data_IF_309941143004
#
_entry.id   IF_309941143004
#
_cell.length_a   1.000
_cell.length_b   1.000
_cell.length_c   1.000
_cell.angle_alpha   90.00
_cell.angle_beta   90.00
_cell.angle_gamma   90.00
#
_symmetry.space_group_name_H-M   'P 1'
#
loop_
_entity.id
_entity.type
_entity.pdbx_description
1 polymer ?
#
# COMPACT_ATOMS: atom_id res chain seq x y z
N UNK A 1 25.75 51.82 1.81
CA UNK A 1 24.06 52.27 1.28
C UNK A 1 22.88 52.15 2.34
N UNK A 2 22.36 52.85 2.52
CA UNK A 2 20.95 52.95 3.48
C UNK A 2 19.82 52.40 2.69
N UNK A 3 19.23 51.37 2.70
CA UNK A 3 17.73 51.34 1.84
C UNK A 3 16.97 52.23 2.16
N UNK A 4 16.47 53.03 0.91
CA UNK A 4 15.45 53.91 0.74
C UNK A 4 14.36 53.29 1.30
N UNK A 5 13.39 53.93 2.23
CA UNK A 5 12.24 53.50 3.33
C UNK A 5 11.37 52.56 2.50
N UNK A 6 10.89 52.90 1.31
CA UNK A 6 10.63 52.24 0.56
C UNK A 6 10.54 50.63 -0.21
N UNK A 7 12.07 50.57 -0.01
CA UNK A 7 12.51 49.48 -0.06
C UNK A 7 12.76 48.68 1.10
N UNK A 8 12.79 49.03 2.29
CA UNK A 8 12.11 48.66 3.64
C UNK A 8 10.71 47.83 3.55
N UNK A 9 10.11 49.09 3.30
CA UNK A 9 8.90 48.41 3.06
C UNK A 9 8.76 47.01 2.06
N UNK A 10 8.71 47.54 0.73
CA UNK A 10 9.14 46.35 0.07
C UNK A 10 10.03 45.04 0.46
N UNK A 11 11.03 45.21 0.85
CA UNK A 11 11.55 43.79 1.49
C UNK A 11 10.53 43.22 2.83
N UNK A 12 10.30 43.73 4.04
CA UNK A 12 9.47 43.35 4.91
C UNK A 12 7.56 42.62 3.98
N UNK A 13 7.24 43.33 3.40
CA UNK A 13 6.08 42.93 2.92
C UNK A 13 6.29 41.67 1.79
N UNK A 14 7.46 41.04 1.58
CA UNK A 14 8.23 40.18 1.01
C UNK A 14 8.30 39.17 1.57
N UNK A 15 8.62 39.72 2.53
CA UNK A 15 9.37 38.68 4.20
C UNK A 15 8.07 37.66 4.26
N UNK A 16 7.22 38.86 5.06
CA UNK A 16 5.92 37.98 5.31
C UNK A 16 5.18 37.06 4.04
N UNK A 17 5.21 37.76 2.75
CA UNK A 17 4.46 37.10 1.78
C UNK A 17 5.22 35.52 1.81
N UNK A 18 6.47 35.56 1.63
CA UNK A 18 7.20 34.36 1.48
C UNK A 18 7.17 33.08 3.13
N UNK A 19 7.24 34.09 3.82
CA UNK A 19 6.96 32.99 5.52
C UNK A 19 5.41 32.53 5.18
N UNK A 20 4.35 33.24 4.53
CA UNK A 20 2.96 32.63 4.70
C UNK A 20 2.76 31.79 3.78
N UNK A 21 3.37 31.95 2.20
CA UNK A 21 3.76 30.47 1.58
C UNK A 21 4.43 29.26 2.12
N UNK A 22 5.48 29.60 2.80
CA UNK A 22 6.55 28.66 3.41
C UNK A 22 5.70 27.71 4.14
N UNK A 23 4.73 28.91 5.25
CA UNK A 23 4.11 28.18 6.45
C UNK A 23 2.48 27.06 5.77
N UNK A 24 2.44 27.67 4.34
CA UNK A 24 0.94 26.78 3.88
C UNK A 24 1.63 25.68 3.24
N UNK A 25 2.76 25.68 2.33
CA UNK A 25 3.63 24.86 1.94
C UNK A 25 4.06 23.30 2.97
N UNK A 26 4.55 23.90 3.70
CA UNK A 26 4.84 22.74 4.98
C UNK A 26 3.31 22.19 5.67
N UNK A 27 2.47 22.71 5.90
CA UNK A 27 1.03 22.47 6.28
C UNK A 27 0.30 21.28 5.13
N UNK A 28 0.33 21.81 3.77
CA UNK A 28 0.01 20.97 2.83
C UNK A 28 0.63 19.86 2.72
N UNK A 29 2.06 19.76 2.40
CA UNK A 29 2.60 18.51 2.95
C UNK A 29 2.84 17.57 3.63
N UNK A 30 2.22 18.07 5.31
CA UNK A 30 2.47 17.21 6.43
C UNK A 30 0.78 16.82 6.22
N UNK A 31 -0.08 16.82 5.47
CA UNK A 31 -1.28 16.35 5.84
C UNK A 31 -1.63 15.51 4.10
N UNK A 32 -0.92 15.69 3.22
CA UNK A 32 -0.81 14.72 2.07
C UNK A 32 -0.35 13.46 2.18
N UNK A 33 0.77 13.18 3.29
CA UNK A 33 1.35 11.92 3.26
C UNK A 33 0.39 10.92 3.86
N UNK A 34 -0.34 11.57 4.81
CA UNK A 34 -1.28 10.69 5.70
C UNK A 34 -2.53 9.77 4.96
N UNK A 35 -3.15 11.32 4.20
CA UNK A 35 -4.37 10.90 3.76
C UNK A 35 -3.83 9.94 2.23
N UNK A 36 -3.02 9.50 1.72
CA UNK A 36 -2.19 9.39 0.70
C UNK A 36 -2.08 7.56 1.19
N UNK A 37 -1.49 7.26 2.67
CA UNK A 37 -1.65 5.88 2.74
C UNK A 37 -2.89 5.20 3.38
N UNK A 38 -3.11 6.22 3.91
CA UNK A 38 -4.90 5.65 4.63
C UNK A 38 -5.62 5.33 2.94
N UNK A 39 -5.78 6.22 2.00
CA UNK A 39 -6.49 5.68 1.03
C UNK A 39 -5.91 4.51 0.85
N UNK A 40 -4.57 4.34 0.43
CA UNK A 40 -4.03 3.63 -0.27
C UNK A 40 -4.46 1.56 0.56
N UNK A 41 -4.18 2.10 1.84
CA UNK A 41 -4.30 0.82 2.94
C UNK A 41 -6.26 0.66 2.77
N UNK A 42 -6.67 1.35 2.61
CA UNK A 42 -8.03 1.00 2.43
C UNK A 42 -8.94 0.32 1.56
N UNK A 43 -8.23 0.97 0.47
CA UNK A 43 -8.17 0.60 -0.72
C UNK A 43 -7.85 -1.13 -1.16
N UNK A 44 -6.77 -1.17 -0.77
CA UNK A 44 -5.82 -2.76 -0.52
C UNK A 44 -6.76 -3.73 -0.03
N UNK A 45 -7.45 -3.00 1.51
CA UNK A 45 -8.00 -4.46 2.60
C UNK A 45 -9.35 -4.48 1.55
N UNK A 46 -10.15 -3.19 0.74
CA UNK A 46 -11.10 -3.76 0.46
C UNK A 46 -11.45 -4.80 -0.52
N UNK A 47 -10.51 -4.56 -1.91
CA UNK A 47 -9.64 -5.46 -2.64
C UNK A 47 -9.74 -6.70 -2.27
N UNK A 48 -8.66 -6.58 -1.09
CA UNK A 48 -8.07 -8.39 -1.06
C UNK A 48 -9.40 -9.21 -0.26
N UNK A 49 -10.39 -8.04 0.43
CA UNK A 49 -12.14 -8.73 1.06
C UNK A 49 -12.67 -9.49 -0.30
N UNK A 50 -12.66 -8.43 -0.99
CA UNK A 50 -13.11 -8.97 -2.67
C UNK A 50 -13.30 -9.82 -3.42
N UNK A 51 -11.39 -10.09 -3.44
CA UNK A 51 -11.03 -11.41 -4.05
C UNK A 51 -10.95 -12.63 -3.06
N UNK A 52 -11.04 -12.79 -1.83
CA UNK A 52 -11.09 -13.87 -1.05
C UNK A 52 -12.86 -14.09 -0.89
N UNK A 53 -13.48 -13.23 -1.07
CA UNK A 53 -15.09 -13.70 -1.47
C UNK A 53 -15.45 -14.29 -2.54
N UNK A 54 -14.91 -13.90 -3.92
CA UNK A 54 -14.65 -14.52 -4.73
C UNK A 54 -14.19 -15.28 -5.42
N UNK A 55 -12.71 -15.92 -4.43
CA UNK A 55 -12.06 -17.26 -4.51
C UNK A 55 -12.73 -18.21 -3.70
N UNK A 56 -13.40 -17.87 -2.38
CA UNK A 56 -14.00 -18.42 -1.47
C UNK A 56 -15.18 -19.57 -2.38
N UNK A 57 -15.85 -18.53 -3.37
CA UNK A 57 -16.89 -19.15 -4.43
C UNK A 57 -16.46 -19.80 -5.40
N UNK A 58 -15.29 -20.21 -6.15
CA UNK A 58 -14.67 -20.32 -7.14
C UNK A 58 -14.25 -21.74 -7.23
N UNK A 59 -15.32 -22.85 -7.55
CA UNK A 59 -14.83 -24.00 -7.61
C UNK A 59 -13.70 -24.80 -8.71
N UNK A 60 -13.14 -23.70 -9.56
CA UNK A 60 -12.58 -24.15 -10.73
C UNK A 60 -10.54 -23.78 -10.33
N UNK A 61 -10.24 -23.81 -8.98
CA UNK A 61 -8.96 -23.60 -7.96
C UNK A 61 -8.76 -25.24 -7.99
N UNK A 62 -8.18 -26.39 -8.24
CA UNK A 62 -7.83 -27.09 -8.01
C UNK A 62 -6.76 -27.84 -7.38
N UNK A 63 -5.24 -27.10 -8.09
CA UNK A 63 -4.35 -27.11 -7.55
C UNK A 63 -3.44 -26.19 -7.28
N UNK A 64 -1.96 -26.37 -6.80
CA UNK A 64 -1.30 -25.20 -6.31
C UNK A 64 -1.00 -24.41 -7.74
N UNK A 65 -0.56 -25.13 -9.14
CA UNK A 65 -0.54 -24.44 -10.36
C UNK A 65 -1.73 -23.20 -10.36
N UNK A 66 -2.98 -23.61 -10.14
CA UNK A 66 -4.09 -22.68 -10.58
C UNK A 66 -4.23 -21.83 -9.13
N UNK A 67 -3.44 -21.75 -8.17
CA UNK A 67 -3.55 -20.78 -7.43
C UNK A 67 -2.12 -19.42 -7.63
N UNK A 68 -1.22 -20.45 -8.46
CA UNK A 68 0.11 -19.43 -8.53
C UNK A 68 -0.65 -18.47 -10.01
N UNK A 69 -0.95 -19.27 -11.08
CA UNK A 69 -1.64 -18.78 -11.93
C UNK A 69 -3.12 -17.47 -11.55
N UNK A 70 -3.47 -18.28 -10.59
CA UNK A 70 -4.24 -17.21 -10.40
C UNK A 70 -4.34 -15.39 -9.62
N UNK A 71 -2.90 -15.78 -8.65
CA UNK A 71 -2.24 -14.66 -8.00
C UNK A 71 -1.66 -13.58 -9.29
N UNK A 72 -1.04 -14.51 -10.10
CA UNK A 72 -0.26 -13.76 -11.74
C UNK A 72 -1.39 -12.58 -12.24
N UNK A 73 -3.12 -13.72 -12.62
CA UNK A 73 -4.28 -13.00 -12.79
C UNK A 73 -4.48 -11.45 -12.25
N UNK A 74 -4.66 -11.87 -10.66
CA UNK A 74 -5.10 -10.80 -9.51
C UNK A 74 -3.97 -9.82 -9.66
N UNK A 75 -2.57 -10.06 -9.75
CA UNK A 75 -1.77 -8.71 -9.68
C UNK A 75 -1.59 -8.10 -10.96
N UNK A 76 -2.14 -8.24 -12.19
CA UNK A 76 -2.54 -7.75 -12.87
C UNK A 76 -3.60 -6.61 -13.19
N UNK A 77 -4.81 -7.32 -12.67
CA UNK A 77 -5.96 -6.40 -12.43
C UNK A 77 -5.49 -5.39 -11.25
N UNK A 78 -4.78 -5.67 -10.27
CA UNK A 78 -4.40 -5.00 -9.37
C UNK A 78 -3.64 -3.63 -9.22
N UNK A 79 -2.56 -4.28 -10.47
CA UNK A 79 -1.45 -3.61 -9.99
C UNK A 79 -0.71 -3.33 -8.94
N UNK A 80 -0.88 -4.87 -7.85
CA UNK A 80 -0.41 -4.54 -7.06
C UNK A 80 0.20 -6.29 -6.98
N UNK A 81 1.43 -6.57 -6.06
CA UNK A 81 1.74 -8.42 -5.43
C UNK A 81 0.34 -8.48 -5.08
N UNK A 82 0.12 -9.86 -5.34
CA UNK A 82 -0.51 -10.48 -4.87
C UNK A 82 0.35 -11.72 -4.12
N UNK A 83 -0.08 -12.57 -2.79
CA UNK A 83 0.33 -13.73 -2.35
C UNK A 83 -0.73 -14.29 -1.93
N UNK A 84 -1.17 -15.34 -2.33
CA UNK A 84 -2.12 -16.82 -1.83
C UNK A 84 -1.51 -17.64 -0.82
N UNK A 85 -1.61 -17.31 0.20
CA UNK A 85 -1.14 -18.00 1.35
C UNK A 85 -2.44 -19.37 2.73
N UNK A 86 -1.59 -20.62 2.59
CA UNK A 86 -2.64 -21.74 3.54
C UNK A 86 -2.64 -21.24 4.40
N UNK A 87 -3.47 -21.58 4.93
CA UNK A 87 -4.00 -21.84 6.57
C UNK A 87 -2.89 -22.26 7.86
N UNK A 88 -1.82 -22.99 7.14
CA UNK A 88 -0.61 -23.46 7.96
C UNK A 88 0.41 -21.96 7.31
N UNK A 89 0.15 -21.09 7.21
CA UNK A 89 1.33 -20.15 6.16
C UNK A 89 2.28 -20.46 5.27
N UNK A 90 1.90 -21.44 4.69
CA UNK A 90 2.40 -22.08 3.46
C UNK A 90 2.12 -20.97 1.99
N UNK A 91 2.99 -20.84 1.34
CA UNK A 91 2.99 -19.80 0.25
C UNK A 91 2.17 -20.47 -0.64
N UNK A 92 1.07 -20.04 -1.56
CA UNK A 92 0.39 -21.66 -2.80
C UNK A 92 1.12 -20.87 -3.91
N UNK A 93 0.76 -19.33 -3.85
CA UNK A 93 1.16 -18.60 -5.42
C UNK A 93 1.62 -17.02 -4.67
N UNK A 94 2.61 -16.66 -5.98
CA UNK A 94 3.13 -15.50 -5.76
C UNK A 94 3.30 -14.83 -6.71
N UNK A 95 2.63 -13.61 -6.94
CA UNK A 95 2.55 -12.59 -8.04
C UNK A 95 4.26 -12.32 -8.60
N UNK A 96 5.24 -12.41 -7.77
CA UNK A 96 6.50 -12.19 -8.16
C UNK A 96 7.41 -13.41 -8.43
N UNK A 97 7.12 -14.63 -8.20
CA UNK A 97 7.60 -15.46 -7.80
C UNK A 97 7.29 -16.48 -8.53
N UNK A 98 8.30 -18.11 -9.29
CA UNK A 98 7.80 -18.08 -9.90
C UNK A 98 8.23 -19.83 -9.96
N UNK A 99 7.91 -21.21 -9.90
CA UNK A 99 8.89 -22.72 -10.35
C UNK A 99 9.69 -22.44 -8.67
N UNK A 100 10.62 -22.96 -8.94
CA UNK A 100 11.37 -23.36 -7.51
C UNK A 100 11.55 -22.17 -6.50
N UNK A 101 11.85 -20.93 -7.13
CA UNK A 101 11.64 -19.58 -6.24
C UNK A 101 10.26 -19.91 -5.09
N UNK A 102 9.14 -20.20 -5.63
CA UNK A 102 7.84 -19.77 -4.84
C UNK A 102 7.83 -21.10 -3.98
N UNK A 103 8.57 -22.60 -4.19
CA UNK A 103 8.71 -23.15 -3.43
C UNK A 103 9.79 -22.90 -2.31
N UNK A 104 10.66 -22.27 -2.80
CA UNK A 104 11.89 -21.83 -1.46
C UNK A 104 11.38 -20.70 -0.22
N UNK A 105 10.05 -20.23 -0.35
CA UNK A 105 9.78 -19.36 -0.07
C UNK A 105 9.25 -19.58 1.35
N UNK A 106 9.79 -18.74 2.23
CA UNK A 106 9.32 -19.16 4.09
C UNK A 106 8.19 -18.99 4.63
N UNK A 107 7.56 -19.94 4.81
CA UNK A 107 5.80 -19.73 5.56
C UNK A 107 6.03 -18.50 6.70
N UNK A 108 4.72 -17.87 5.84
CA UNK A 108 4.13 -16.77 6.36
C UNK A 108 3.50 -16.92 7.50
N UNK A 109 3.47 -17.70 8.47
CA UNK A 109 2.52 -17.71 9.51
C UNK A 109 2.88 -17.14 10.70
N UNK A 110 4.42 -16.76 10.92
CA UNK A 110 4.64 -15.65 11.92
C UNK A 110 4.65 -14.53 11.54
N UNK A 111 4.39 -13.87 10.07
CA UNK A 111 4.05 -12.47 9.77
C UNK A 111 3.39 -11.84 10.77
N UNK A 112 3.10 -10.85 11.40
CA UNK A 112 2.55 -10.09 12.00
C UNK A 112 1.09 -9.70 11.48
N UNK A 113 1.26 -8.96 10.28
CA UNK A 113 0.04 -8.68 9.71
C UNK A 113 -0.94 -10.00 9.27
N UNK A 114 -0.01 -11.45 9.16
CA UNK A 114 -0.99 -12.74 8.51
C UNK A 114 -1.54 -13.29 9.81
N UNK A 115 -0.95 -13.04 11.62
CA UNK A 115 -1.51 -13.59 12.36
C UNK A 115 -3.02 -12.49 13.39
N UNK A 116 -2.40 -11.18 12.60
CA UNK A 116 -3.53 -10.00 12.94
C UNK A 116 -4.82 -10.40 11.67
N UNK A 117 -4.54 -10.85 10.61
CA UNK A 117 -6.01 -11.25 9.79
C UNK A 117 -6.39 -12.68 10.00
N UNK A 118 -5.07 -13.75 10.67
CA UNK A 118 -6.49 -14.97 11.38
C UNK A 118 -7.31 -14.35 12.26
N UNK A 119 -6.93 -13.74 13.82
CA UNK A 119 -7.60 -13.25 14.76
C UNK A 119 -8.69 -12.25 14.19
N UNK A 120 -8.56 -11.23 12.83
CA UNK A 120 -9.62 -10.36 13.10
C UNK A 120 -10.47 -9.91 11.08
N UNK A 121 -9.83 -11.27 11.00
CA UNK A 121 -10.17 -11.18 9.06
C UNK A 121 -9.43 -9.85 8.57
N UNK A 122 -8.56 -8.91 8.81
CA UNK A 122 -7.52 -7.88 8.31
C UNK A 122 -6.13 -8.22 8.81
N UNK A 123 -5.40 -7.79 8.33
CA UNK A 123 -4.30 -7.30 9.10
C UNK A 123 -3.44 -6.45 7.83
N UNK A 124 -2.69 -5.45 8.61
CA UNK A 124 -1.54 -4.11 8.22
C UNK A 124 -0.39 -4.32 8.48
#
# INVERSE_FOLDING_TARGET
>A
MSLGFRAKIFLSSLGVAAAALALLTLIVAYERRQDERSSIEMRLVSQAQLIAELLSRNPTIATDQDIDDEADRLSQLMAARVTLIAADGKVLGDSDLEGQALADVENHLQRPEVQQARARGVGV
#
